data_IF_458513015565
#
_entry.id   IF_458513015565
#
_cell.length_a   1.000
_cell.length_b   1.000
_cell.length_c   1.000
_cell.angle_alpha   90.00
_cell.angle_beta   90.00
_cell.angle_gamma   90.00
#
_symmetry.space_group_name_H-M   'P 1'
#
loop_
_entity.id
_entity.type
_entity.pdbx_description
1 polymer ?
#
# COMPACT_ATOMS: atom_id res chain seq x y z
N UNK A 1 9.65 0.11 -11.39
CA UNK A 1 9.27 -0.69 -10.26
C UNK A 1 8.52 0.25 -9.39
N UNK A 2 7.55 -0.44 -8.57
CA UNK A 2 6.10 0.29 -7.70
C UNK A 2 5.94 -0.57 -6.39
N UNK A 3 5.79 0.54 -5.56
CA UNK A 3 4.90 0.38 -4.44
C UNK A 3 3.83 0.69 -4.14
N UNK A 4 2.63 -0.23 -4.43
CA UNK A 4 1.40 -0.19 -4.16
C UNK A 4 0.66 0.49 -2.96
N UNK A 5 0.50 1.90 -2.90
CA UNK A 5 0.20 1.80 -1.11
C UNK A 5 -1.56 0.81 -1.20
N UNK A 6 -1.88 1.39 -0.10
CA UNK A 6 -3.21 0.23 1.16
C UNK A 6 -4.68 0.81 -0.13
N UNK A 7 -4.48 2.02 -0.30
CA UNK A 7 -6.07 2.61 -1.03
C UNK A 7 -6.04 1.36 -2.44
N UNK A 8 -4.56 1.24 -3.38
CA UNK A 8 -4.75 0.89 -4.45
C UNK A 8 -4.89 -0.73 -4.68
N UNK A 9 -4.28 -1.03 -3.32
CA UNK A 9 -5.02 -2.31 -3.09
C UNK A 9 -5.94 -2.96 -2.96
N UNK A 10 -6.88 -2.39 -2.06
CA UNK A 10 -8.09 -2.17 -1.50
C UNK A 10 -9.05 -1.94 -2.96
N UNK A 11 -8.31 -1.36 -3.84
CA UNK A 11 -9.66 -0.87 -4.65
C UNK A 11 -9.47 -1.92 -5.89
N UNK A 12 -8.49 -2.78 -5.44
CA UNK A 12 -8.49 -3.99 -6.75
C UNK A 12 -9.58 -5.54 -6.07
N UNK A 13 -9.93 -5.20 -4.97
CA UNK A 13 -10.76 -6.17 -4.01
C UNK A 13 -12.34 -5.50 -4.32
N UNK A 14 -12.29 -4.70 -4.65
CA UNK A 14 -14.24 -4.57 -5.34
C UNK A 14 -14.39 -4.81 -6.18
N UNK A 15 -15.95 -5.12 -6.30
CA UNK A 15 -16.78 -5.76 -7.04
C UNK A 15 -16.46 -5.34 -8.74
N UNK A 16 -16.79 -3.81 -8.45
CA UNK A 16 -16.12 -3.43 -10.00
C UNK A 16 -14.88 -2.60 -9.66
N UNK A 17 -13.47 -2.59 -9.48
CA UNK A 17 -12.52 -1.63 -9.12
C UNK A 17 -12.56 -0.50 -10.40
N UNK A 18 -12.14 0.47 -9.73
CA UNK A 18 -12.01 1.91 -11.81
C UNK A 18 -11.21 0.94 -12.28
N UNK A 19 -11.74 1.68 -13.39
CA UNK A 19 -10.99 0.90 -14.65
C UNK A 19 -9.69 1.36 -14.98
N UNK A 20 -9.61 3.31 -14.47
CA UNK A 20 -8.01 3.64 -15.12
C UNK A 20 -7.12 2.64 -14.36
N UNK A 21 -7.28 2.56 -12.90
CA UNK A 21 -6.39 1.44 -12.07
C UNK A 21 -6.13 0.50 -12.99
N UNK A 22 -7.13 -0.54 -12.81
CA UNK A 22 -7.30 -2.06 -13.57
C UNK A 22 -6.49 -1.75 -14.77
N UNK A 23 -6.77 -1.01 -15.74
CA UNK A 23 -5.91 -0.36 -17.18
C UNK A 23 -4.61 -0.29 -16.75
N UNK A 24 -4.04 0.38 -16.02
CA UNK A 24 -2.57 0.61 -15.46
C UNK A 24 -2.10 -0.82 -15.16
N UNK A 25 -2.40 -1.36 -14.49
CA UNK A 25 -1.80 -2.32 -13.80
C UNK A 25 -1.54 -3.85 -14.80
N UNK A 26 -2.70 -3.71 -15.61
CA UNK A 26 -2.57 -4.37 -17.11
C UNK A 26 -1.40 -4.30 -17.38
N UNK A 27 -0.77 -3.19 -17.83
CA UNK A 27 0.17 -2.80 -18.16
C UNK A 27 1.62 -3.01 -17.80
N UNK A 28 1.11 -3.22 -16.50
CA UNK A 28 2.81 -3.50 -15.51
C UNK A 28 3.20 -4.95 -15.59
N UNK A 29 3.91 -5.76 -15.16
CA UNK A 29 4.10 -7.05 -15.32
C UNK A 29 4.41 -7.14 -13.49
N UNK A 30 3.74 -8.24 -13.25
CA UNK A 30 3.96 -8.86 -11.15
C UNK A 30 5.08 -8.62 -10.93
N UNK A 31 6.43 -8.86 -11.31
CA UNK A 31 7.31 -8.94 -11.07
C UNK A 31 7.85 -7.54 -10.81
N UNK A 32 7.29 -7.01 -10.81
CA UNK A 32 7.63 -5.01 -11.12
C UNK A 32 6.39 -4.27 -9.92
N UNK A 33 5.72 -5.60 -9.16
CA UNK A 33 4.88 -4.92 -8.17
C UNK A 33 4.74 -5.79 -6.66
N UNK A 34 5.67 -4.52 -5.65
CA UNK A 34 5.41 -4.85 -4.00
C UNK A 34 4.39 -4.52 -3.36
N UNK A 35 4.21 -5.10 -2.39
CA UNK A 35 3.76 -4.78 -1.16
C UNK A 35 4.59 -4.26 0.40
N UNK A 36 3.96 -2.98 1.35
CA UNK A 36 4.93 -2.99 1.93
C UNK A 36 4.47 -4.04 3.20
N UNK A 37 4.76 -4.32 4.31
CA UNK A 37 4.28 -4.89 5.09
C UNK A 37 3.15 -4.25 6.35
N UNK A 38 3.32 -2.54 5.85
CA UNK A 38 2.38 -2.08 6.63
C UNK A 38 1.09 -2.00 5.82
N UNK A 39 0.94 -1.99 4.75
CA UNK A 39 -0.35 -2.11 3.85
C UNK A 39 -1.18 -3.69 4.48
N UNK A 40 -0.22 -4.83 4.19
CA UNK A 40 -0.80 -6.02 5.23
C UNK A 40 -1.56 -5.51 6.50
N UNK A 41 -0.74 -4.99 7.41
CA UNK A 41 -1.27 -4.87 8.61
C UNK A 41 -2.65 -3.76 8.81
N UNK A 42 -2.29 -2.60 7.90
CA UNK A 42 -3.27 -2.15 7.77
C UNK A 42 -4.85 -2.97 7.62
N UNK A 43 -4.69 -3.26 6.08
CA UNK A 43 -5.38 -4.38 5.96
C UNK A 43 -6.07 -5.35 7.12
N UNK A 44 -5.72 -6.10 7.93
CA UNK A 44 -5.73 -6.85 8.97
C UNK A 44 -6.52 -6.06 10.13
N UNK A 45 -6.37 -4.69 10.16
CA UNK A 45 -6.62 -3.79 11.03
C UNK A 45 -8.10 -4.14 10.74
N UNK A 46 -8.54 -3.69 9.48
CA UNK A 46 -9.87 -3.51 8.68
C UNK A 46 -10.45 -4.57 9.39
N UNK A 47 -10.22 -5.79 8.85
CA UNK A 47 -10.84 -6.91 8.96
C UNK A 47 -10.94 -7.16 10.69
N UNK A 48 -10.67 -7.32 11.43
CA UNK A 48 -10.73 -6.89 12.91
C UNK A 48 -11.92 -6.09 13.35
N UNK A 49 -11.96 -5.09 13.31
CA UNK A 49 -13.32 -4.25 13.00
C UNK A 49 -14.29 -4.30 12.19
N UNK A 50 -13.93 -5.56 11.04
CA UNK A 50 -15.39 -5.70 10.69
C UNK A 50 -15.54 -7.18 11.03
N UNK A 51 -14.39 -8.09 11.70
CA UNK A 51 -15.13 -9.52 12.27
C UNK A 51 -16.13 -8.79 13.42
N UNK A 52 -15.89 -7.93 13.82
CA UNK A 52 -17.14 -7.16 15.24
C UNK A 52 -18.41 -6.88 14.64
N UNK A 53 -18.57 -7.05 13.38
CA UNK A 53 -19.97 -6.76 12.51
C UNK A 53 -20.81 -7.47 12.02
N UNK A 54 -19.66 -8.07 11.38
CA UNK A 54 -19.69 -9.09 10.41
C UNK A 54 -18.93 -10.27 9.95
N UNK A 55 -18.68 -11.60 10.92
CA UNK A 55 -17.93 -12.37 10.77
C UNK A 55 -17.63 -12.97 9.57
N UNK A 56 -18.51 -13.33 8.39
CA UNK A 56 -18.49 -13.94 7.28
C UNK A 56 -17.55 -12.86 6.42
N UNK A 57 -17.96 -11.85 6.47
CA UNK A 57 -17.51 -10.69 5.46
C UNK A 57 -15.65 -10.67 6.17
N UNK A 58 -15.59 -11.04 7.11
CA UNK A 58 -14.15 -10.59 7.61
C UNK A 58 -13.25 -11.80 7.37
N UNK A 59 -14.20 -13.23 7.52
CA UNK A 59 -13.32 -14.14 6.64
C UNK A 59 -13.19 -14.15 5.49
N UNK A 60 -13.87 -13.80 4.09
CA UNK A 60 -13.78 -13.58 3.15
C UNK A 60 -12.73 -12.65 2.48
N UNK A 61 -12.51 -11.55 3.44
CA UNK A 61 -11.59 -10.19 3.24
C UNK A 61 -9.97 -10.71 3.84
N UNK A 62 -10.27 -11.78 4.51
CA UNK A 62 -9.38 -12.23 5.64
C UNK A 62 -8.56 -13.84 4.50
N UNK A 63 -9.47 -14.08 3.85
CA UNK A 63 -9.02 -15.59 2.62
C UNK A 63 -8.53 -14.58 1.87
N UNK A 64 -8.82 -13.55 0.93
CA UNK A 64 -8.14 -12.82 0.10
C UNK A 64 -6.69 -11.93 0.41
N UNK A 65 -6.67 -12.26 2.00
CA UNK A 65 -5.51 -11.39 2.14
C UNK A 65 -4.31 -12.15 2.46
N UNK A 66 -5.02 -13.03 2.75
CA UNK A 66 -3.69 -14.63 2.86
C UNK A 66 -3.09 -14.93 1.31
N UNK A 67 -3.69 -14.88 0.28
CA UNK A 67 -3.49 -15.24 -0.66
C UNK A 67 -2.87 -14.03 -1.43
N UNK A 68 -3.05 -12.67 -1.23
CA UNK A 68 -2.22 -11.46 -1.63
C UNK A 68 -0.62 -12.01 -1.33
N UNK A 69 -0.56 -12.08 0.46
CA UNK A 69 0.38 -12.52 0.84
C UNK A 69 1.51 -13.41 0.51
N UNK A 70 0.84 -14.37 -0.16
CA UNK A 70 1.35 -15.79 -0.50
C UNK A 70 1.97 -15.13 -2.19
N UNK A 71 1.13 -14.58 -2.80
CA UNK A 71 1.57 -14.71 -3.92
C UNK A 71 2.01 -13.28 -4.14
N UNK A 72 2.19 -12.52 -3.85
CA UNK A 72 2.75 -11.11 -4.29
C UNK A 72 4.24 -10.32 -2.84
N UNK A 73 5.22 -10.02 -3.86
CA UNK A 73 6.38 -9.74 -2.98
C UNK A 73 5.85 -8.56 -2.02
N UNK A 74 5.95 -8.85 -0.30
CA UNK A 74 5.64 -8.25 0.48
C UNK A 74 7.22 -7.74 1.15
N UNK A 75 7.87 -6.75 1.41
CA UNK A 75 8.80 -5.30 1.62
C UNK A 75 8.59 -5.82 3.45
N UNK A 76 9.84 -6.15 4.10
CA UNK A 76 9.18 -6.02 5.61
C UNK A 76 10.02 -5.00 6.15
N UNK A 77 9.12 -4.07 7.02
CA UNK A 77 9.68 -2.41 7.89
C UNK A 77 11.14 -3.54 9.04
N UNK A 78 12.23 -3.73 7.95
CA UNK A 78 13.53 -3.66 8.67
C UNK A 78 14.06 -2.82 9.35
N UNK A 79 15.47 -2.94 9.75
CA UNK A 79 16.00 -1.77 10.67
C UNK A 79 16.06 -0.61 9.83
N UNK A 80 16.61 -0.95 8.64
CA UNK A 80 16.87 -0.16 7.69
C UNK A 80 15.69 1.04 7.40
N UNK A 81 14.64 0.26 7.14
CA UNK A 81 13.53 0.94 6.82
C UNK A 81 13.08 1.87 7.70
N UNK A 82 12.94 1.30 8.87
CA UNK A 82 12.72 2.06 10.36
C UNK A 82 13.79 3.48 10.61
N UNK A 83 14.96 2.80 10.15
CA UNK A 83 15.76 4.53 10.24
C UNK A 83 15.44 5.49 8.90
N UNK A 84 15.33 5.13 8.58
CA UNK A 84 14.86 5.95 6.87
C UNK A 84 13.05 6.53 7.34
N UNK A 85 12.39 5.66 7.75
CA UNK A 85 11.35 5.96 8.91
C UNK A 85 11.43 7.67 9.65
N UNK A 86 12.35 6.86 10.48
CA UNK A 86 12.60 7.72 11.45
C UNK A 86 12.44 9.49 11.26
N UNK A 87 13.61 9.30 10.15
CA UNK A 87 14.33 10.46 9.47
C UNK A 87 12.90 11.49 8.66
N UNK A 88 12.10 10.55 7.96
CA UNK A 88 11.25 11.14 7.32
C UNK A 88 9.85 11.81 7.69
N UNK A 89 9.90 11.17 9.57
CA UNK A 89 9.07 11.50 10.58
C UNK A 89 9.51 12.29 11.33
N UNK A 90 10.18 12.99 10.97
CA UNK A 90 11.05 14.00 12.09
C UNK A 90 10.20 15.43 11.64
N UNK A 91 9.36 16.05 12.59
CA UNK A 91 9.00 17.38 12.14
C UNK A 91 7.77 17.19 11.70
N UNK A 92 6.72 16.12 11.40
CA UNK A 92 5.76 15.19 10.41
C UNK A 92 4.89 15.29 11.65
N UNK A 93 3.20 15.35 11.32
CA UNK A 93 2.41 15.04 12.16
C UNK A 93 1.53 13.22 12.11
N UNK A 94 1.53 12.86 13.07
CA UNK A 94 1.13 11.74 13.88
C UNK A 94 0.49 11.12 12.56
N UNK A 95 -0.77 11.83 12.25
CA UNK A 95 -1.51 11.42 10.34
C UNK A 95 -0.67 11.07 9.51
N UNK A 96 0.57 11.46 9.54
CA UNK A 96 1.26 10.18 8.62
C UNK A 96 2.27 9.41 8.94
N UNK A 97 2.39 8.58 9.64
CA UNK A 97 2.92 7.81 10.68
C UNK A 97 3.16 6.71 9.43
N UNK A 98 1.75 6.15 9.17
CA UNK A 98 1.72 5.29 8.18
C UNK A 98 2.35 4.81 6.76
N UNK A 99 2.15 6.30 5.83
CA UNK A 99 2.15 6.73 4.86
C UNK A 99 4.22 7.23 4.59
N UNK A 100 4.66 7.52 6.01
CA UNK A 100 5.64 7.76 6.20
C UNK A 100 6.71 6.25 5.98
N UNK A 101 5.74 5.06 6.57
CA UNK A 101 6.32 3.90 6.38
C UNK A 101 6.50 3.20 5.32
N UNK A 102 5.32 3.40 4.88
CA UNK A 102 5.59 3.41 3.34
C UNK A 102 6.48 4.09 1.72
N UNK A 103 6.46 5.50 2.53
CA UNK A 103 7.33 5.86 1.82
C UNK A 103 9.06 5.57 2.26
N UNK A 104 9.31 5.21 3.27
CA UNK A 104 10.64 4.93 4.07
C UNK A 104 11.18 3.44 2.91
N UNK A 105 9.86 2.64 2.48
CA UNK A 105 10.07 1.25 2.42
C UNK A 105 10.59 1.56 0.32
N UNK A 106 9.44 2.53 0.33
CA UNK A 106 10.43 2.70 -1.25
C UNK A 106 11.56 3.32 -1.32
N UNK A 107 11.70 4.22 -0.58
CA UNK A 107 13.33 5.30 -0.47
C UNK A 107 13.84 4.04 -0.38
N UNK A 108 14.13 3.01 0.28
CA UNK A 108 15.17 2.10 0.67
C UNK A 108 15.45 1.42 -0.49
N UNK A 109 14.25 0.72 -1.24
CA UNK A 109 13.89 -0.14 -2.33
C UNK A 109 14.03 0.61 -3.46
N UNK A 110 13.90 2.09 -4.11
CA UNK A 110 14.03 2.53 -4.88
C UNK A 110 13.04 2.39 -5.60
N UNK A 111 11.69 2.33 -4.89
CA UNK A 111 10.74 2.20 -5.75
C UNK A 111 9.15 3.75 -5.83
N UNK A 112 8.54 3.30 -7.25
CA UNK A 112 7.50 4.59 -7.10
C UNK A 112 6.68 3.98 -6.31
N UNK A 113 6.05 5.00 -5.41
CA UNK A 113 4.97 5.07 -4.72
C UNK A 113 3.45 4.85 -6.07
N UNK A 114 2.87 3.83 -5.53
CA UNK A 114 1.58 3.81 -6.38
C UNK A 114 0.65 4.63 -5.22
N UNK A 115 -0.24 5.52 -5.61
CA UNK A 115 -1.71 5.95 -4.40
C UNK A 115 -2.29 6.98 -5.15
N UNK A 116 -3.07 7.17 -4.67
CA UNK A 116 -4.51 7.83 -4.76
C UNK A 116 -4.17 9.41 -3.94
N UNK A 117 -3.33 8.99 -2.95
CA UNK A 117 -2.97 10.25 -1.97
C UNK A 117 -1.63 10.82 -2.19
N UNK A 118 -1.29 11.46 -3.58
CA UNK A 118 -0.49 12.02 -3.74
C UNK A 118 0.13 12.83 -2.74
N UNK A 119 -1.31 14.10 -2.03
CA UNK A 119 -1.02 15.08 -1.36
C UNK A 119 0.05 14.72 -0.03
N UNK A 120 -0.41 13.78 0.76
CA UNK A 120 0.37 13.29 1.76
C UNK A 120 1.88 12.58 1.93
N UNK A 121 1.99 12.17 0.26
CA UNK A 121 3.53 11.89 0.00
C UNK A 121 4.51 12.85 -0.56
N UNK A 122 4.02 14.04 -0.59
CA UNK A 122 4.73 14.96 -1.44
C UNK A 122 5.70 15.82 -0.24
N UNK A 123 5.60 15.41 0.88
CA UNK A 123 6.31 15.84 1.60
C UNK A 123 7.76 14.92 1.45
N UNK A 124 7.45 13.59 1.59
CA UNK A 124 8.71 12.56 1.51
C UNK A 124 9.64 11.99 0.41
N UNK A 125 9.44 13.11 -0.40
CA UNK A 125 10.72 12.76 -1.57
C UNK A 125 10.99 11.80 -2.00
N UNK A 126 9.62 10.96 -2.52
CA UNK A 126 9.69 9.68 -3.35
C UNK A 126 8.77 9.81 -4.93
N UNK A 127 9.10 9.11 -5.85
CA UNK A 127 8.57 9.25 -6.79
C UNK A 127 7.05 8.44 -7.02
N UNK A 128 6.13 9.74 -7.47
CA UNK A 128 4.53 9.10 -7.30
C UNK A 128 3.76 8.45 -8.48
N UNK A 129 3.16 8.21 -8.52
CA UNK A 129 2.44 7.85 -9.57
C UNK A 129 0.53 7.59 -8.96
N UNK A 130 -0.84 8.11 -9.27
CA UNK A 130 -2.20 7.98 -9.44
C UNK A 130 -2.27 7.23 -10.48
N UNK A 131 -2.63 6.11 -10.45
CA UNK A 131 -3.49 5.26 -11.31
C UNK A 131 -4.89 5.02 -11.76
N UNK A 132 -5.25 6.32 -10.60
CA UNK A 132 -6.81 6.87 -11.08
C UNK A 132 -6.86 7.94 -11.75
N UNK A 133 -5.73 8.41 -12.28
CA UNK A 133 -5.91 9.68 -13.21
C UNK A 133 -6.14 9.45 -14.75
N UNK A 134 -6.31 9.25 -15.74
CA UNK A 134 -6.05 9.35 -17.04
C UNK A 134 -5.84 10.17 -17.74
N UNK A 135 -4.20 9.87 -18.62
CA UNK A 135 -3.97 10.69 -19.37
C UNK A 135 -4.34 10.86 -20.72
#
# INVERSE_FOLDING_TARGET
MYLLDTNILSELRRPKPHGAVLAWLEGVADTDLYLSAVTVGEIQAGIEITRRQDAAKAAEIEAWLDAVVETRHVLPMDGRVFREWARLMHGKPDTLIEDAMIAATARVHGLTVVTRNIRDFQSFGVPLLDPFKTE
#
